data_IF_673896880586
#
_entry.id   IF_673896880586
#
_cell.length_a   1.000
_cell.length_b   1.000
_cell.length_c   1.000
_cell.angle_alpha   90.00
_cell.angle_beta   90.00
_cell.angle_gamma   90.00
#
_symmetry.space_group_name_H-M   'P 1'
#
loop_
_entity.id
_entity.type
_entity.pdbx_description
1 polymer ?
#
# COMPACT_ATOMS: atom_id res chain seq x y z
N UNK A 1 -15.98 13.30 17.61
CA UNK A 1 -15.57 12.45 16.71
C UNK A 1 -16.47 12.40 15.09
N UNK A 2 -16.57 11.73 14.24
CA UNK A 2 -16.68 11.99 13.61
C UNK A 2 -17.12 12.89 11.66
N UNK A 3 -17.82 13.59 12.00
CA UNK A 3 -17.71 14.79 11.31
C UNK A 3 -16.46 15.92 11.75
N UNK A 4 -16.52 15.78 12.91
CA UNK A 4 -14.60 16.61 13.36
C UNK A 4 -13.51 15.69 13.13
N UNK A 5 -14.00 13.98 13.21
CA UNK A 5 -12.78 13.36 12.32
C UNK A 5 -12.70 13.45 10.29
N UNK A 6 -13.59 13.54 9.68
CA UNK A 6 -13.54 14.29 8.59
C UNK A 6 -12.85 15.69 8.53
N UNK A 7 -13.45 16.71 9.47
CA UNK A 7 -12.78 17.84 9.94
C UNK A 7 -11.24 18.20 10.08
N UNK A 8 -10.71 16.98 10.88
CA UNK A 8 -9.44 16.71 10.64
C UNK A 8 -8.50 16.20 9.81
N UNK A 9 -9.00 15.27 9.29
CA UNK A 9 -8.15 14.63 7.85
C UNK A 9 -8.61 15.77 6.47
N UNK A 10 -9.57 16.19 6.25
CA UNK A 10 -9.43 17.59 5.35
C UNK A 10 -9.12 18.65 5.29
N UNK A 11 -8.57 18.67 6.95
CA UNK A 11 -7.73 19.87 7.22
C UNK A 11 -5.69 19.59 6.63
N UNK A 12 -5.84 17.99 7.56
CA UNK A 12 -4.75 17.34 7.00
C UNK A 12 -4.05 17.24 5.75
N UNK A 13 -4.86 17.22 4.63
CA UNK A 13 -4.72 17.09 3.34
C UNK A 13 -4.91 18.47 2.26
N UNK A 14 -5.22 19.56 3.52
CA UNK A 14 -5.59 20.76 2.84
C UNK A 14 -3.73 21.84 2.24
N UNK A 15 -3.30 22.31 1.83
CA UNK A 15 -2.56 22.87 1.18
C UNK A 15 -1.61 22.94 1.92
N UNK A 16 -2.20 23.61 3.53
CA UNK A 16 -1.48 24.47 4.02
C UNK A 16 -1.42 23.09 5.19
N UNK A 17 -1.57 22.12 5.08
CA UNK A 17 -2.03 20.68 6.02
C UNK A 17 -0.81 19.85 6.26
N UNK A 18 -0.53 19.28 7.39
CA UNK A 18 0.37 18.00 8.10
C UNK A 18 0.75 17.14 6.96
N UNK A 19 0.26 16.74 5.90
CA UNK A 19 -0.06 15.73 5.33
C UNK A 19 0.64 16.51 3.98
N UNK A 20 0.16 17.10 3.20
CA UNK A 20 1.26 18.40 2.71
C UNK A 20 2.81 18.82 2.82
N UNK A 21 2.28 18.87 4.14
CA UNK A 21 3.93 19.67 4.82
C UNK A 21 5.07 18.40 4.67
N UNK A 22 4.18 17.24 5.20
CA UNK A 22 5.34 16.09 5.50
C UNK A 22 5.47 15.40 3.99
N UNK A 23 5.04 15.18 3.13
CA UNK A 23 4.96 15.34 1.99
C UNK A 23 6.11 15.95 1.11
N UNK A 24 6.27 17.50 0.92
CA UNK A 24 7.09 18.01 0.92
C UNK A 24 8.18 18.28 1.80
N UNK A 25 8.45 17.66 2.84
CA UNK A 25 9.56 17.62 3.44
C UNK A 25 10.06 16.60 2.93
N UNK A 26 9.62 15.02 2.80
CA UNK A 26 9.92 13.68 1.95
C UNK A 26 10.87 14.47 1.13
N UNK A 27 10.13 14.91 -0.34
CA UNK A 27 10.41 15.35 -1.27
C UNK A 27 11.86 15.91 -1.09
N UNK A 28 11.65 16.85 -0.40
CA UNK A 28 13.06 18.17 -0.19
C UNK A 28 14.19 16.90 0.30
N UNK A 29 13.95 16.64 1.68
CA UNK A 29 14.98 15.97 2.29
C UNK A 29 15.55 14.64 2.40
N UNK A 30 14.12 14.14 1.73
CA UNK A 30 14.67 12.49 0.80
C UNK A 30 14.93 12.13 -0.20
N UNK A 31 14.30 13.02 -1.54
CA UNK A 31 14.43 12.37 -2.76
C UNK A 31 15.21 13.50 -3.35
N UNK A 32 15.13 14.74 -3.25
CA UNK A 32 16.31 15.73 -3.36
C UNK A 32 17.62 16.11 -3.37
N UNK A 33 17.78 15.66 -2.03
CA UNK A 33 19.07 15.92 -0.81
C UNK A 33 20.67 15.30 -1.55
N UNK A 34 20.82 14.77 -2.40
CA UNK A 34 22.48 14.47 -3.54
C UNK A 34 21.96 15.48 -4.63
N UNK A 35 21.28 16.62 -4.86
CA UNK A 35 21.92 17.40 -5.88
C UNK A 35 23.00 18.52 -5.66
N UNK A 36 23.14 18.82 -4.07
CA UNK A 36 23.94 19.57 -3.63
C UNK A 36 25.07 19.15 -2.90
N UNK A 37 25.83 18.21 -2.74
CA UNK A 37 26.98 17.63 -3.13
C UNK A 37 28.30 17.43 -3.43
N UNK A 38 27.44 16.77 -5.31
CA UNK A 38 28.12 16.94 -5.98
C UNK A 38 28.25 17.52 -7.47
N UNK A 39 28.26 18.48 -7.49
CA UNK A 39 28.00 19.55 -8.21
C UNK A 39 28.79 19.89 -8.90
N UNK A 40 29.92 18.78 -9.73
CA UNK A 40 30.87 19.17 -10.34
C UNK A 40 30.56 20.44 -11.58
N UNK A 41 32.07 21.37 -11.12
CA UNK A 41 31.58 22.58 -11.91
C UNK A 41 32.11 22.48 -13.28
N UNK A 42 30.87 22.57 -14.46
CA UNK A 42 31.51 22.76 -16.06
C UNK A 42 30.76 23.92 -15.77
N UNK A 43 31.84 24.75 -17.33
CA UNK A 43 30.80 25.79 -17.11
C UNK A 43 29.77 26.72 -17.50
N UNK A 44 29.45 27.89 -17.74
CA UNK A 44 28.22 28.56 -17.86
C UNK A 44 28.00 29.04 -19.43
N UNK A 45 26.89 28.54 -20.12
CA UNK A 45 26.50 29.33 -20.94
C UNK A 45 25.25 28.59 -21.18
N UNK A 46 23.85 29.26 -21.64
CA UNK A 46 22.46 28.78 -21.44
C UNK A 46 21.75 28.53 -20.96
N UNK A 47 20.52 28.92 -20.88
CA UNK A 47 19.50 28.81 -19.67
C UNK A 47 18.75 27.20 -20.34
N UNK A 48 19.52 26.51 -19.86
CA UNK A 48 19.21 24.34 -19.98
C UNK A 48 17.75 24.76 -18.72
N UNK A 49 16.75 24.12 -18.72
CA UNK A 49 16.19 23.73 -18.15
C UNK A 49 16.72 22.63 -17.21
N UNK A 50 16.34 22.85 -15.57
CA UNK A 50 16.70 22.22 -14.87
C UNK A 50 16.22 20.36 -15.30
N UNK A 51 17.03 19.47 -15.25
CA UNK A 51 16.54 18.37 -15.64
C UNK A 51 15.59 17.78 -14.31
N UNK A 52 14.27 17.33 -14.93
CA UNK A 52 12.93 16.73 -13.80
C UNK A 52 13.94 15.68 -12.99
N UNK A 53 13.41 16.02 -11.16
CA UNK A 53 13.90 14.74 -11.14
C UNK A 53 13.28 12.96 -11.42
N UNK A 54 14.17 12.52 -11.39
CA UNK A 54 13.07 10.88 -12.10
C UNK A 54 13.09 9.94 -10.47
N UNK A 55 12.30 9.79 -10.52
CA UNK A 55 11.64 8.86 -9.33
C UNK A 55 11.74 7.62 -9.69
N UNK A 56 12.36 6.26 -9.53
CA UNK A 56 11.93 5.02 -9.89
C UNK A 56 10.93 3.91 -8.79
N UNK A 57 9.79 3.66 -9.14
CA UNK A 57 9.32 3.19 -8.36
C UNK A 57 8.64 1.36 -7.96
N UNK A 58 9.51 1.07 -7.60
CA UNK A 58 9.47 -0.60 -7.12
C UNK A 58 8.59 -1.10 -6.30
N UNK A 59 7.19 -1.03 -6.92
CA UNK A 59 5.88 -2.33 -5.89
C UNK A 59 6.32 -3.76 -6.12
N UNK A 60 5.92 -4.39 -4.58
CA UNK A 60 5.81 -5.61 -4.17
C UNK A 60 4.82 -5.95 -4.67
N UNK A 61 5.11 -6.88 -6.02
CA UNK A 61 3.92 -7.34 -7.12
C UNK A 61 2.66 -8.16 -6.60
N UNK A 62 1.96 -7.46 -5.77
CA UNK A 62 0.25 -7.92 -5.57
C UNK A 62 -0.13 -6.81 -5.36
N UNK A 63 -1.31 -6.90 -5.63
CA UNK A 63 -2.28 -5.59 -6.21
C UNK A 63 -2.52 -4.75 -4.76
N UNK A 64 -2.29 -5.13 -3.65
CA UNK A 64 -2.56 -4.32 -2.17
C UNK A 64 -1.22 -3.13 -1.94
N UNK A 65 -0.14 -3.66 -2.96
CA UNK A 65 0.91 -2.61 -2.74
C UNK A 65 1.42 -1.82 -4.49
N UNK A 66 0.74 -2.98 -4.98
CA UNK A 66 1.04 -1.74 -6.50
C UNK A 66 -0.32 -0.94 -6.52
N UNK A 67 -1.19 -1.15 -5.98
CA UNK A 67 -2.34 -0.19 -6.12
C UNK A 67 -1.82 1.68 -5.20
N UNK A 68 -1.39 1.26 -3.57
CA UNK A 68 -0.98 2.58 -3.13
C UNK A 68 0.46 3.25 -3.70
N UNK A 69 1.58 2.25 -3.86
CA UNK A 69 2.47 2.61 -4.68
C UNK A 69 2.40 3.67 -6.20
N UNK A 70 1.11 3.07 -6.67
CA UNK A 70 1.21 4.12 -8.30
C UNK A 70 0.18 5.38 -7.71
N UNK A 71 -0.80 5.50 -6.83
CA UNK A 71 -0.92 6.69 -6.01
C UNK A 71 -0.08 7.77 -5.73
N UNK A 72 1.59 7.45 -5.41
CA UNK A 72 2.30 7.63 -4.43
C UNK A 72 3.38 8.01 -5.88
N UNK A 73 3.61 7.29 -7.29
CA UNK A 73 4.03 7.84 -8.24
C UNK A 73 3.18 8.87 -9.07
N UNK A 74 1.77 9.06 -8.71
CA UNK A 74 1.19 9.69 -9.67
C UNK A 74 1.24 11.12 -8.66
N UNK A 75 1.41 11.16 -7.55
CA UNK A 75 1.49 12.57 -6.68
C UNK A 75 2.82 13.19 -6.80
N UNK A 76 3.63 12.38 -6.57
CA UNK A 76 5.06 12.95 -7.08
C UNK A 76 5.47 13.37 -8.98
N UNK A 77 4.40 12.57 -9.87
CA UNK A 77 4.44 13.42 -11.38
C UNK A 77 3.84 14.58 -11.32
N UNK A 78 2.44 14.47 -10.55
CA UNK A 78 1.69 16.07 -10.20
C UNK A 78 2.93 17.06 -9.49
N UNK A 79 3.97 17.07 -9.16
CA UNK A 79 5.01 17.71 -9.13
C UNK A 79 6.29 18.27 -9.84
N UNK A 80 6.16 17.53 -10.52
CA UNK A 80 6.89 17.38 -11.74
C UNK A 80 8.34 16.47 -12.24
N UNK A 81 8.13 15.12 -11.54
CA UNK A 81 8.76 14.23 -11.59
C UNK A 81 8.62 13.40 -12.51
N UNK A 82 9.67 12.97 -13.20
CA UNK A 82 9.73 11.90 -14.09
C UNK A 82 9.39 10.58 -13.27
N UNK A 83 8.92 9.93 -13.96
CA UNK A 83 8.89 8.27 -13.33
C UNK A 83 8.53 7.12 -14.18
N UNK A 84 9.28 6.48 -13.64
CA UNK A 84 9.19 5.28 -14.31
C UNK A 84 8.77 3.69 -13.19
N UNK A 85 7.91 3.43 -13.47
CA UNK A 85 7.34 2.73 -12.57
C UNK A 85 7.18 0.97 -12.89
N UNK A 86 8.24 0.10 -12.41
CA UNK A 86 8.82 -1.49 -12.44
C UNK A 86 7.67 -1.77 -12.01
N UNK A 87 7.38 -3.19 -13.66
CA UNK A 87 6.44 -4.10 -12.87
C UNK A 87 7.54 -5.38 -13.14
N UNK A 88 7.12 -6.49 -12.16
CA UNK A 88 7.62 -7.89 -12.77
C UNK A 88 6.58 -7.90 -13.90
N UNK A 89 7.55 -8.94 -14.68
CA UNK A 89 7.15 -9.50 -15.93
C UNK A 89 6.04 -10.03 -16.30
N UNK A 90 5.54 -10.63 -15.26
CA UNK A 90 3.84 -11.30 -14.82
C UNK A 90 2.86 -10.21 -14.67
N UNK A 91 3.18 -9.46 -14.24
CA UNK A 91 2.11 -8.00 -13.25
C UNK A 91 1.92 -7.57 -14.80
N UNK A 92 3.36 -7.39 -15.16
CA UNK A 92 3.46 -6.45 -17.14
C UNK A 92 2.11 -6.89 -17.90
N UNK A 93 2.08 -8.21 -18.20
CA UNK A 93 1.72 -9.27 -18.94
C UNK A 93 0.11 -9.42 -18.49
N UNK A 94 -0.13 -8.92 -17.03
CA UNK A 94 -1.44 -8.96 -16.34
C UNK A 94 -1.92 -7.47 -16.80
N UNK A 95 -1.44 -6.54 -16.88
CA UNK A 95 -1.88 -5.07 -17.46
C UNK A 95 -2.26 -5.23 -18.71
N UNK A 96 -0.99 -5.76 -19.52
CA UNK A 96 -1.52 -5.62 -20.98
C UNK A 96 -2.71 -6.43 -21.63
N UNK A 97 -2.97 -7.88 -20.84
CA UNK A 97 -4.21 -8.52 -20.49
C UNK A 97 -5.86 -7.65 -20.47
N UNK A 98 -5.33 -7.12 -19.71
CA UNK A 98 -6.49 -6.06 -18.66
C UNK A 98 -6.73 -4.99 -19.53
N UNK A 99 -5.55 -4.13 -19.71
CA UNK A 99 -5.89 -2.72 -19.81
C UNK A 99 -5.67 -2.19 -21.73
N UNK A 100 -4.70 -3.44 -22.57
CA UNK A 100 -4.22 -3.34 -23.55
C UNK A 100 -2.77 -3.00 -23.31
N UNK A 101 -2.23 -2.78 -24.98
CA UNK A 101 -0.78 -2.63 -25.23
C UNK A 101 -0.43 -1.42 -24.80
N UNK A 102 -1.31 -0.50 -24.99
CA UNK A 102 -1.16 1.07 -24.95
C UNK A 102 -1.18 1.45 -23.60
N UNK A 103 -1.72 1.10 -22.39
CA UNK A 103 -1.62 1.00 -21.33
C UNK A 103 -0.52 1.53 -21.19
N UNK A 104 0.56 0.02 -21.09
CA UNK A 104 1.52 0.39 -20.46
C UNK A 104 2.66 1.00 -21.33
N UNK A 105 2.16 1.79 -22.17
CA UNK A 105 3.36 2.90 -22.76
C UNK A 105 2.93 3.77 -22.22
N UNK A 106 2.41 4.03 -21.53
CA UNK A 106 2.26 5.30 -20.23
C UNK A 106 2.20 6.52 -20.76
N UNK A 107 3.03 7.55 -20.09
CA UNK A 107 2.86 9.49 -20.54
C UNK A 107 4.32 9.22 -20.89
N UNK A 108 4.58 10.35 -21.48
CA UNK A 108 6.22 11.36 -22.02
C UNK A 108 7.11 10.80 -20.57
N UNK A 109 6.78 11.78 -19.40
CA UNK A 109 7.32 11.46 -18.64
C UNK A 109 6.64 10.31 -16.93
N UNK A 110 6.10 9.67 -17.47
CA UNK A 110 5.27 8.43 -16.47
C UNK A 110 5.28 7.34 -17.37
N UNK A 111 6.79 6.58 -17.45
CA UNK A 111 6.90 5.25 -18.04
C UNK A 111 6.86 3.91 -17.58
N UNK A 112 6.38 2.74 -18.24
CA UNK A 112 6.55 1.40 -17.12
C UNK A 112 7.75 0.22 -17.92
N UNK A 113 8.37 0.05 -16.95
CA UNK A 113 9.62 -0.81 -17.17
C UNK A 113 9.35 -2.57 -16.47
N UNK A 114 10.17 -3.02 -16.93
CA UNK A 114 10.16 -4.81 -16.32
C UNK A 114 11.42 -4.71 -15.69
N UNK A 115 11.47 -6.01 -14.73
CA UNK A 115 12.44 -6.76 -14.14
C UNK A 115 11.27 -8.39 -14.23
N UNK A 116 12.22 -9.64 -14.28
CA UNK A 116 11.46 -10.85 -14.09
C UNK A 116 11.49 -10.49 -12.52
N UNK A 117 10.20 -11.85 -12.23
CA UNK A 117 10.09 -12.23 -10.94
C UNK A 117 11.16 -13.73 -10.74
N UNK A 118 11.61 -13.77 -11.58
CA UNK A 118 12.59 -15.50 -11.03
C UNK A 118 11.64 -16.49 -10.78
N UNK A 119 10.05 -16.15 -11.29
CA UNK A 119 9.63 -18.01 -10.89
C UNK A 119 9.27 -18.70 -12.40
N UNK A 120 9.28 -19.71 -12.18
CA UNK A 120 8.20 -20.75 -13.56
C UNK A 120 6.88 -20.14 -13.92
N UNK A 121 6.69 -20.59 -15.28
CA UNK A 121 5.27 -19.81 -15.06
C UNK A 121 3.89 -20.47 -14.56
N UNK A 122 2.97 -19.36 -14.09
CA UNK A 122 2.08 -19.56 -13.25
C UNK A 122 0.47 -19.47 -13.78
N UNK A 123 -0.46 -19.74 -12.95
CA UNK A 123 -1.56 -19.11 -13.43
C UNK A 123 -1.84 -17.86 -13.60
N UNK A 124 -1.75 -17.18 -14.81
CA UNK A 124 -1.86 -16.23 -15.31
C UNK A 124 -3.12 -15.00 -15.20
N UNK A 125 -4.20 -15.52 -14.52
CA UNK A 125 -4.92 -14.71 -14.41
C UNK A 125 -5.21 -14.64 -12.41
N UNK A 126 -4.40 -15.33 -12.08
CA UNK A 126 -4.61 -15.39 -10.27
C UNK A 126 -3.58 -14.35 -9.95
N UNK A 127 -2.96 -14.40 -8.45
CA UNK A 127 -2.00 -14.05 -7.98
C UNK A 127 -0.12 -15.06 -8.33
N UNK A 128 0.70 -14.75 -8.10
CA UNK A 128 2.00 -16.12 -7.65
C UNK A 128 1.51 -16.16 -6.33
N UNK A 129 2.24 -17.67 -6.05
CA UNK A 129 2.32 -17.93 -4.82
C UNK A 129 3.34 -17.13 -4.28
N UNK A 130 2.60 -16.38 -2.78
CA UNK A 130 3.48 -15.74 -1.78
C UNK A 130 4.84 -16.24 -1.39
N UNK A 131 4.86 -17.34 -0.70
CA UNK A 131 6.07 -18.09 -0.04
C UNK A 131 7.25 -17.84 -1.52
N UNK A 132 7.01 -18.59 -2.57
CA UNK A 132 7.75 -18.31 -3.93
C UNK A 132 8.54 -17.62 -4.07
N UNK A 133 7.23 -16.05 -4.10
CA UNK A 133 7.29 -14.82 -4.89
C UNK A 133 8.86 -14.24 -3.73
N UNK A 134 8.42 -14.43 -2.48
CA UNK A 134 9.42 -13.80 -1.29
C UNK A 134 10.46 -14.18 -1.59
N UNK A 135 10.44 -15.74 -1.54
CA UNK A 135 12.19 -16.16 -1.85
C UNK A 135 12.86 -15.76 -3.26
N UNK A 136 11.89 -15.60 -4.58
CA UNK A 136 12.20 -15.25 -5.32
C UNK A 136 13.27 -13.97 -5.96
N UNK A 137 12.18 -13.18 -4.51
CA UNK A 137 12.45 -11.44 -4.84
C UNK A 137 13.87 -11.64 -4.11
N UNK A 138 13.79 -11.73 -3.18
CA UNK A 138 14.97 -12.01 -2.37
C UNK A 138 16.28 -12.56 -3.15
N UNK A 139 16.26 -13.09 -3.36
CA UNK A 139 17.22 -14.12 -4.24
C UNK A 139 17.65 -13.59 -5.88
N UNK A 140 16.55 -13.24 -6.52
CA UNK A 140 16.92 -12.86 -7.96
C UNK A 140 16.69 -11.57 -8.26
N UNK A 141 15.83 -10.76 -7.75
CA UNK A 141 15.27 -9.75 -8.55
C UNK A 141 16.51 -7.93 -8.12
N UNK A 142 17.65 -8.66 -7.34
CA UNK A 142 18.46 -7.62 -7.57
C UNK A 142 19.38 -7.28 -8.54
N UNK A 143 20.21 -8.24 -9.24
CA UNK A 143 21.16 -7.49 -10.06
C UNK A 143 20.17 -7.49 -11.24
N UNK A 144 18.99 -7.73 -11.74
CA UNK A 144 18.09 -7.19 -12.57
C UNK A 144 17.57 -5.84 -12.71
N UNK A 145 17.10 -5.65 -11.49
CA UNK A 145 16.68 -4.25 -10.71
C UNK A 145 18.06 -3.56 -10.89
N UNK A 146 19.21 -3.44 -10.81
CA UNK A 146 20.32 -2.59 -10.65
C UNK A 146 20.59 -2.02 -12.48
N UNK A 147 20.67 -3.53 -12.93
CA UNK A 147 20.60 -3.78 -14.91
C UNK A 147 19.90 -2.59 -15.21
N UNK A 148 18.15 -2.75 -14.82
CA UNK A 148 17.20 -1.66 -14.92
C UNK A 148 17.76 -0.64 -15.05
N UNK A 149 18.10 0.01 -13.67
CA UNK A 149 18.67 1.40 -13.14
C UNK A 149 19.96 1.79 -13.98
N UNK A 150 20.77 1.51 -14.17
CA UNK A 150 21.73 1.45 -15.08
C UNK A 150 21.66 1.55 -16.36
N UNK A 151 20.78 0.63 -17.11
CA UNK A 151 20.03 1.23 -18.27
C UNK A 151 19.37 2.61 -18.37
N UNK A 152 18.71 2.86 -17.47
CA UNK A 152 17.85 4.14 -17.10
C UNK A 152 19.09 5.52 -17.23
N UNK A 153 19.93 5.11 -16.71
CA UNK A 153 21.14 5.74 -16.64
C UNK A 153 22.28 5.83 -17.50
N UNK A 154 22.05 5.62 -18.14
CA UNK A 154 23.01 5.12 -19.50
C UNK A 154 22.79 6.37 -20.74
N UNK A 155 23.74 6.70 -21.33
CA UNK A 155 23.64 7.94 -22.55
C UNK A 155 23.34 7.77 -23.80
N UNK A 156 22.74 6.33 -23.81
CA UNK A 156 21.58 5.79 -24.84
C UNK A 156 19.77 6.22 -24.19
N UNK A 157 19.77 6.23 -23.04
CA UNK A 157 18.68 6.59 -22.48
C UNK A 157 17.88 8.55 -22.53
N UNK A 158 16.76 8.36 -23.08
CA UNK A 158 15.72 9.16 -23.59
C UNK A 158 14.97 9.63 -22.49
N UNK A 159 15.74 9.30 -21.13
CA UNK A 159 14.86 10.23 -19.61
C UNK A 159 16.22 11.12 -18.95
N UNK A 160 15.53 11.89 -17.43
CA UNK A 160 16.75 12.08 -17.00
C UNK A 160 17.39 11.12 -16.00
N UNK A 161 18.74 11.36 -15.35
CA UNK A 161 19.01 10.53 -15.02
C UNK A 161 18.27 10.12 -13.28
N UNK A 162 18.33 9.00 -13.00
CA UNK A 162 17.52 8.47 -11.66
C UNK A 162 18.15 9.17 -10.41
N UNK A 163 17.49 9.79 -9.78
CA UNK A 163 17.66 10.91 -9.18
C UNK A 163 17.21 10.27 -7.74
N UNK A 164 16.52 9.69 -7.40
CA UNK A 164 16.07 8.89 -6.75
C UNK A 164 15.23 7.24 -6.52
N UNK A 165 15.14 6.32 -5.95
CA UNK A 165 14.60 5.29 -6.15
C UNK A 165 13.48 4.90 -4.44
N UNK A 166 11.91 4.87 -4.86
CA UNK A 166 10.81 4.13 -3.79
C UNK A 166 11.09 2.96 -4.10
N UNK A 167 10.83 1.87 -3.33
CA UNK A 167 10.33 0.61 -3.29
C UNK A 167 9.50 0.41 -1.77
N UNK A 168 8.36 -0.97 -2.23
CA UNK A 168 7.88 -1.27 -1.03
C UNK A 168 8.61 -1.92 -0.30
N UNK A 169 8.49 -1.85 1.03
CA UNK A 169 8.99 -2.42 2.27
C UNK A 169 8.63 -4.19 2.35
N UNK A 170 8.56 -4.23 1.26
CA UNK A 170 8.89 -5.76 0.62
C UNK A 170 9.20 -6.07 -0.30
N UNK A 171 10.26 -5.28 -0.80
CA UNK A 171 11.31 -5.10 -1.78
C UNK A 171 12.62 -4.56 -1.28
N UNK A 172 12.47 -5.06 -0.36
CA UNK A 172 14.10 -4.23 0.74
C UNK A 172 15.72 -4.63 0.32
N UNK A 173 15.66 -4.96 -0.83
CA UNK A 173 16.98 -5.58 -1.74
C UNK A 173 16.88 -3.90 -2.76
N UNK A 174 15.83 -3.38 -3.09
CA UNK A 174 16.23 -2.03 -3.17
C UNK A 174 17.13 -1.10 -2.80
N UNK A 175 17.00 -1.14 -1.13
CA UNK A 175 18.15 0.01 -0.25
C UNK A 175 19.42 -0.44 -0.57
N UNK A 176 20.20 -1.80 -1.04
CA UNK A 176 21.28 -2.45 -0.99
C UNK A 176 21.47 -2.39 -3.02
N UNK A 177 20.36 -1.68 -3.79
CA UNK A 177 20.31 -1.54 -5.26
C UNK A 177 21.05 0.47 -4.54
N UNK A 178 20.33 0.96 -4.13
CA UNK A 178 20.84 2.53 -4.16
C UNK A 178 22.15 2.60 -3.35
N UNK A 179 22.71 2.09 -2.30
CA UNK A 179 23.88 2.40 -1.44
C UNK A 179 24.84 1.70 -2.62
N UNK A 180 24.30 0.55 -3.39
CA UNK A 180 25.69 0.48 -4.65
C UNK A 180 25.85 1.05 -5.49
N UNK A 181 25.00 1.76 -6.22
CA UNK A 181 24.64 3.05 -7.12
C UNK A 181 24.86 4.21 -6.76
N UNK A 182 24.78 4.83 -5.35
CA UNK A 182 24.92 6.04 -5.30
C UNK A 182 23.63 6.55 -5.15
N UNK A 183 22.27 6.02 -5.35
CA UNK A 183 21.34 6.79 -5.54
C UNK A 183 20.06 6.56 -3.91
N UNK A 184 19.94 7.86 -3.48
CA UNK A 184 18.41 7.56 -2.61
C UNK A 184 17.59 6.73 -2.50
N UNK A 185 17.47 5.80 -1.50
CA UNK A 185 16.54 4.74 -1.68
C UNK A 185 15.31 5.36 -0.78
N UNK A 186 14.46 5.01 -0.77
CA UNK A 186 13.09 5.14 0.37
C UNK A 186 12.03 4.04 0.23
N UNK A 187 12.10 3.40 1.95
CA UNK A 187 10.71 2.51 1.22
C UNK A 187 9.57 3.27 1.65
N UNK A 188 8.35 2.75 1.16
CA UNK A 188 7.26 2.73 1.06
C UNK A 188 6.38 1.84 2.09
N UNK A 189 6.05 2.17 3.30
CA UNK A 189 5.35 0.86 3.95
C UNK A 189 3.53 1.02 3.37
N UNK A 190 3.05 -0.03 2.78
CA UNK A 190 1.93 0.20 2.17
C UNK A 190 0.76 -0.32 2.95
N UNK A 191 1.36 -1.16 4.35
CA UNK A 191 0.29 -1.74 5.00
C UNK A 191 -0.02 -0.08 6.33
N UNK A 192 -0.02 -1.05 7.43
CA UNK A 192 -0.48 0.01 8.60
C UNK A 192 0.93 0.20 9.31
N UNK A 193 1.19 1.34 10.18
CA UNK A 193 2.02 1.72 10.82
C UNK A 193 2.15 0.72 12.22
N UNK A 194 0.73 0.38 12.67
CA UNK A 194 0.63 -0.92 13.44
C UNK A 194 1.21 -2.14 12.79
N UNK A 195 0.85 -2.72 11.59
CA UNK A 195 1.42 -3.67 11.37
C UNK A 195 3.04 -3.63 10.98
N UNK A 196 3.58 -2.38 10.92
CA UNK A 196 5.31 -2.56 10.57
C UNK A 196 5.82 -2.79 11.84
N UNK A 197 5.01 -2.32 13.09
CA UNK A 197 5.95 -2.61 14.63
C UNK A 197 5.29 -4.18 14.81
N UNK A 198 4.43 -4.23 14.78
CA UNK A 198 3.97 -6.03 14.97
C UNK A 198 5.06 -6.63 14.36
N UNK A 199 5.82 -6.55 13.33
CA UNK A 199 6.65 -7.58 12.52
C UNK A 199 8.09 -7.04 13.40
N UNK A 200 8.41 -5.85 13.23
CA UNK A 200 9.54 -5.47 14.04
C UNK A 200 9.81 -6.22 15.43
N UNK A 201 8.53 -6.84 16.12
CA UNK A 201 8.68 -7.60 17.47
C UNK A 201 8.48 -9.32 17.26
N UNK A 202 8.55 -9.28 15.89
CA UNK A 202 8.81 -10.97 15.36
C UNK A 202 10.02 -11.47 16.51
N UNK A 203 11.00 -11.45 16.54
CA UNK A 203 12.19 -11.75 17.15
C UNK A 203 11.98 -11.26 18.66
N UNK A 204 11.10 -11.00 19.39
CA UNK A 204 11.30 -10.37 20.51
C UNK A 204 9.81 -11.90 21.23
N UNK A 205 9.15 -11.92 20.23
CA UNK A 205 8.07 -13.13 20.25
C UNK A 205 8.62 -14.73 20.52
N UNK A 206 9.86 -15.00 19.79
CA UNK A 206 10.46 -15.74 19.92
C UNK A 206 11.72 -15.72 20.93
N UNK A 207 12.16 -15.16 21.18
CA UNK A 207 13.04 -14.74 22.26
C UNK A 207 11.80 -14.97 24.17
N UNK A 208 10.54 -14.38 23.69
CA UNK A 208 9.58 -15.06 24.99
C UNK A 208 9.53 -16.35 24.77
N UNK A 209 9.30 -17.11 24.10
CA UNK A 209 8.74 -18.44 23.85
C UNK A 209 7.48 -18.50 23.51
N UNK A 210 7.01 -17.38 22.91
CA UNK A 210 5.33 -17.07 22.47
C UNK A 210 5.42 -17.92 21.02
N UNK A 211 6.33 -18.08 20.42
CA UNK A 211 6.31 -18.31 18.67
C UNK A 211 7.64 -19.17 18.89
N UNK A 212 7.75 -20.45 17.99
CA UNK A 212 6.19 -20.88 16.92
C UNK A 212 5.63 -21.70 17.99
N UNK A 213 4.03 -21.71 17.88
CA UNK A 213 3.50 -22.39 18.62
C UNK A 213 3.98 -23.94 18.32
N UNK A 214 3.29 -24.40 19.65
CA UNK A 214 3.48 -25.97 19.66
C UNK A 214 3.14 -26.98 18.97
N UNK A 215 1.58 -26.76 17.78
CA UNK A 215 0.90 -27.30 17.48
C UNK A 215 -0.15 -26.79 16.68
N UNK A 216 -1.00 -27.19 15.75
CA UNK A 216 -2.13 -26.22 15.26
C UNK A 216 -2.91 -25.92 16.17
N UNK A 217 -2.82 -26.86 17.86
CA UNK A 217 -4.39 -26.24 18.20
C UNK A 217 -4.77 -24.66 19.08
N UNK A 218 -3.46 -23.80 18.97
CA UNK A 218 -3.64 -22.61 19.03
C UNK A 218 -4.95 -22.20 18.26
N UNK A 219 -4.93 -22.40 16.96
CA UNK A 219 -6.35 -21.97 16.21
C UNK A 219 -7.61 -21.98 16.93
N UNK A 220 -7.60 -23.08 17.73
CA UNK A 220 -8.95 -22.93 18.33
C UNK A 220 -8.78 -23.55 20.34
N UNK A 221 -7.88 -23.29 21.03
CA UNK A 221 -7.65 -23.49 22.33
C UNK A 221 -8.04 -21.99 22.95
N UNK A 222 -7.81 -21.11 22.28
CA UNK A 222 -8.16 -19.53 22.40
C UNK A 222 -6.67 -19.06 23.22
N UNK A 223 -5.36 -19.80 22.79
CA UNK A 223 -3.88 -18.93 23.11
C UNK A 223 -3.76 -17.83 21.88
N UNK A 224 -4.82 -17.62 20.88
CA UNK A 224 -4.96 -16.38 20.17
C UNK A 224 -5.67 -14.90 20.50
N UNK A 225 -6.21 -15.50 21.54
CA UNK A 225 -6.76 -14.21 22.78
C UNK A 225 -5.66 -13.59 23.49
N UNK A 226 -4.94 -14.48 24.13
CA UNK A 226 -3.75 -14.23 24.79
C UNK A 226 -3.41 -12.58 25.08
N UNK A 227 -3.95 -11.60 25.75
CA UNK A 227 -3.37 -10.48 25.41
C UNK A 227 -1.77 -9.54 25.44
N UNK A 228 -1.46 -8.50 25.08
CA UNK A 228 -0.26 -8.09 25.06
C UNK A 228 -0.34 -6.92 25.67
N UNK A 229 0.68 -6.68 26.45
CA UNK A 229 0.44 -5.82 27.24
C UNK A 229 2.26 -4.92 27.14
N UNK A 230 3.08 -5.74 27.04
CA UNK A 230 4.57 -5.69 26.86
C UNK A 230 5.47 -5.15 25.68
N UNK A 231 4.69 -4.76 24.22
CA UNK A 231 4.81 -4.14 23.52
C UNK A 231 4.68 -2.82 23.59
N UNK A 232 5.66 -2.22 23.65
CA UNK A 232 5.55 -0.57 23.48
C UNK A 232 4.88 -0.13 22.42
N UNK A 233 4.25 1.23 22.25
CA UNK A 233 3.23 1.73 20.76
C UNK A 233 1.75 1.25 21.23
N UNK A 234 2.03 -0.04 21.71
CA UNK A 234 0.66 -1.26 21.53
C UNK A 234 -0.07 -1.55 22.82
N UNK A 235 -1.03 -0.72 23.02
CA UNK A 235 -2.16 -0.86 24.13
C UNK A 235 -3.20 -2.17 23.83
N UNK A 236 -3.60 -2.64 24.52
CA UNK A 236 -4.94 -3.52 24.76
C UNK A 236 -5.46 -4.72 23.04
N UNK A 237 -3.97 -4.98 22.48
CA UNK A 237 -3.85 -5.98 21.95
C UNK A 237 -3.75 -7.37 22.00
N UNK A 238 -4.15 -8.33 21.38
CA UNK A 238 -3.61 -9.57 21.97
C UNK A 238 -3.19 -10.63 20.57
N UNK A 239 -2.80 -11.67 20.71
CA UNK A 239 -2.01 -12.55 20.06
C UNK A 239 -2.87 -12.26 18.21
N UNK A 240 -3.86 -12.70 18.37
CA UNK A 240 -4.63 -12.44 17.59
C UNK A 240 -4.49 -11.03 16.35
N UNK A 241 -4.28 -10.10 17.04
CA UNK A 241 -4.48 -9.03 16.46
C UNK A 241 -3.12 -8.35 15.64
N UNK A 242 -2.05 -9.03 15.74
CA UNK A 242 -0.59 -8.71 15.83
C UNK A 242 -0.75 -9.75 13.61
N UNK A 243 0.29 -9.27 12.95
CA UNK A 243 0.07 -9.72 11.63
C UNK A 243 0.42 -11.27 11.86
N UNK A 244 -0.70 -11.76 10.72
CA UNK A 244 -0.99 -12.98 10.68
C UNK A 244 0.21 -14.56 10.55
N UNK A 245 1.60 -13.93 10.03
CA UNK A 245 2.34 -14.62 9.78
C UNK A 245 3.17 -15.08 11.59
N UNK A 246 2.92 -14.77 12.33
CA UNK A 246 3.14 -15.37 13.59
C UNK A 246 1.89 -16.36 14.11
N UNK A 247 0.99 -16.67 13.23
CA UNK A 247 1.25 -17.83 13.40
C UNK A 247 1.11 -19.42 13.04
N UNK A 248 2.34 -19.54 13.37
CA UNK A 248 2.82 -20.60 12.58
C UNK A 248 3.52 -21.43 13.82
N UNK A 249 3.73 -22.87 13.39
CA UNK A 249 5.02 -24.11 13.76
C UNK A 249 6.28 -24.15 14.01
N UNK A 250 6.71 -23.01 12.89
CA UNK A 250 7.83 -23.38 12.25
C UNK A 250 8.27 -22.09 11.72
N UNK A 251 9.42 -21.26 12.44
CA UNK A 251 9.84 -20.64 12.41
C UNK A 251 10.55 -20.15 10.93
N UNK A 252 11.11 -21.62 10.37
CA UNK A 252 11.69 -21.23 9.12
C UNK A 252 10.80 -21.41 7.91
N UNK A 253 9.58 -20.87 8.38
CA UNK A 253 8.58 -20.59 7.15
C UNK A 253 8.61 -19.36 6.89
N UNK A 254 8.17 -19.56 5.48
CA UNK A 254 9.40 -18.20 4.15
C UNK A 254 8.37 -16.79 4.80
N UNK A 255 7.27 -17.27 4.80
CA UNK A 255 6.84 -15.98 5.41
C UNK A 255 6.51 -15.17 6.19
N UNK A 256 6.79 -15.82 7.47
CA UNK A 256 7.22 -15.71 8.76
C UNK A 256 8.89 -14.92 9.10
N UNK A 257 9.90 -15.53 8.35
CA UNK A 257 11.02 -15.04 8.24
C UNK A 257 11.11 -13.78 7.36
N UNK A 258 10.53 -13.99 6.12
CA UNK A 258 10.84 -13.10 5.09
C UNK A 258 10.04 -11.36 5.38
N UNK A 259 9.01 -11.51 6.41
CA UNK A 259 8.53 -10.32 6.97
C UNK A 259 8.95 -9.81 7.98
N UNK A 260 9.21 -10.62 8.45
CA UNK A 260 10.32 -10.68 9.85
C UNK A 260 11.30 -9.85 9.75
N UNK A 261 12.64 -10.44 8.37
CA UNK A 261 13.32 -9.50 7.75
C UNK A 261 13.48 -8.22 7.00
N UNK A 262 12.40 -8.22 5.71
CA UNK A 262 12.60 -7.04 5.44
C UNK A 262 11.86 -5.66 6.08
N UNK A 263 10.43 -5.79 6.97
CA UNK A 263 10.25 -5.19 8.01
C UNK A 263 11.75 -4.88 8.82
N UNK A 264 12.78 -5.93 9.36
CA UNK A 264 13.96 -4.47 9.70
C UNK A 264 15.11 -4.02 9.14
N UNK A 265 15.24 -4.97 7.73
CA UNK A 265 15.89 -4.02 6.33
C UNK A 265 15.47 -2.60 6.27
N UNK A 266 14.09 -2.68 6.47
CA UNK A 266 13.26 -0.96 6.18
C UNK A 266 14.11 0.06 7.02
N UNK A 267 14.15 -0.84 8.03
CA UNK A 267 15.42 0.19 9.10
C UNK A 267 16.60 1.25 8.80
N UNK A 268 17.02 0.60 7.62
CA UNK A 268 18.15 0.82 6.74
C UNK A 268 18.71 1.67 5.62
N UNK A 269 16.87 2.08 5.41
CA UNK A 269 16.67 2.86 4.33
C UNK A 269 17.45 4.29 4.53
N UNK A 270 17.12 5.37 3.18
CA UNK A 270 17.20 6.94 3.73
C UNK A 270 15.99 7.09 4.58
N UNK A 271 14.88 6.62 4.44
CA UNK A 271 13.39 7.00 4.80
C UNK A 271 12.55 6.03 4.70
N UNK A 272 11.67 6.14 5.64
CA UNK A 272 9.94 5.18 5.42
C UNK A 272 9.24 6.29 5.17
N UNK A 273 8.50 5.71 4.48
CA UNK A 273 7.16 6.52 4.29
C UNK A 273 5.81 5.85 4.56
N UNK A 274 4.61 6.69 5.64
CA UNK A 274 3.95 5.61 6.26
C UNK A 274 1.98 5.90 5.12
N UNK A 275 1.22 5.67 4.96
CA UNK A 275 0.13 5.92 4.34
C UNK A 275 -1.14 6.04 5.45
N UNK A 276 -0.30 6.96 6.65
CA UNK A 276 -1.78 7.46 7.89
C UNK A 276 -1.52 8.29 8.11
N UNK A 277 -2.05 9.42 9.19
CA UNK A 277 -2.43 10.71 9.28
C UNK A 277 -2.02 10.90 10.49
N UNK A 278 -1.37 12.06 11.03
CA UNK A 278 -1.22 12.83 12.11
C UNK A 278 -2.06 12.94 12.87
N UNK A 279 -2.52 13.67 11.96
CA UNK A 279 -4.20 14.35 13.14
C UNK A 279 -4.95 13.47 13.54
N UNK A 280 -4.90 12.24 13.03
CA UNK A 280 -6.11 11.21 13.59
C UNK A 280 -5.86 10.84 15.13
N UNK A 281 -4.89 11.38 15.73
CA UNK A 281 -4.34 10.26 16.71
C UNK A 281 -4.56 10.21 17.95
N UNK A 282 -6.27 11.52 18.18
CA UNK A 282 -6.41 11.86 19.84
C UNK A 282 -8.00 11.15 19.84
N UNK A 283 -8.26 10.92 20.93
CA UNK A 283 -9.27 10.43 21.73
C UNK A 283 -10.45 9.67 21.12
N UNK A 284 -10.47 8.90 22.66
CA UNK A 284 -12.09 7.76 22.45
C UNK A 284 -12.58 7.06 21.89
N UNK A 285 -12.81 5.91 22.37
CA UNK A 285 -13.56 4.80 21.76
C UNK A 285 -14.61 3.87 22.95
N UNK A 286 -15.38 2.82 22.74
CA UNK A 286 -15.65 1.66 23.50
C UNK A 286 -16.66 0.39 22.62
N UNK A 287 -16.48 -0.36 22.60
CA UNK A 287 -17.25 -1.41 21.96
C UNK A 287 -18.63 -2.09 21.69
N UNK A 288 -19.03 -3.09 20.66
CA UNK A 288 -20.17 -4.35 20.88
C UNK A 288 -20.30 -4.89 19.60
N UNK A 289 -21.32 -6.14 19.85
CA UNK A 289 -21.15 -7.28 19.21
C UNK A 289 -23.07 -7.56 18.71
N UNK A 290 -23.29 -9.03 17.61
CA UNK A 290 -22.53 -9.26 17.06
C UNK A 290 -23.51 -9.90 15.69
N UNK A 291 -23.78 -11.22 14.89
CA UNK A 291 -23.51 -11.95 13.91
C UNK A 291 -25.19 -12.18 13.06
N UNK A 292 -25.66 -12.86 12.21
CA UNK A 292 -26.68 -13.56 12.23
C UNK A 292 -26.72 -15.09 10.47
N UNK A 293 -27.71 -15.51 9.86
CA UNK A 293 -27.41 -17.28 9.38
C UNK A 293 -28.09 -17.04 8.37
N UNK A 294 -28.24 -17.60 7.36
CA UNK A 294 -28.91 -17.88 6.08
C UNK A 294 -29.64 -19.14 5.76
N UNK A 295 -30.37 -19.13 5.20
CA UNK A 295 -31.04 -20.60 3.85
C UNK A 295 -32.38 -20.36 3.63
N UNK A 296 -32.37 -19.97 1.71
CA UNK A 296 -34.03 -20.26 1.79
C UNK A 296 -33.82 -19.48 -0.25
N UNK A 297 -32.75 -19.47 -0.80
CA UNK A 297 -32.61 -19.11 -1.93
C UNK A 297 -33.21 -19.73 -3.24
N UNK A 298 -33.61 -20.70 -3.15
CA UNK A 298 -33.60 -21.44 -4.75
C UNK A 298 -35.14 -21.42 -5.50
N UNK A 299 -35.71 -21.68 -4.54
CA UNK A 299 -37.42 -21.23 -5.08
C UNK A 299 -37.52 -19.73 -5.41
N UNK A 300 -36.97 -18.64 -4.46
CA UNK A 300 -36.73 -17.43 -4.80
C UNK A 300 -36.54 -16.56 -6.51
N UNK A 301 -35.49 -17.28 -6.65
CA UNK A 301 -34.84 -17.06 -7.85
C UNK A 301 -35.91 -17.87 -9.32
N UNK A 302 -36.73 -18.23 -9.18
CA UNK A 302 -37.75 -18.57 -10.56
C UNK A 302 -38.94 -17.26 -10.43
N UNK A 303 -39.61 -17.21 -9.13
CA UNK A 303 -39.95 -15.90 -9.04
C UNK A 303 -39.62 -14.27 -9.37
N UNK A 304 -38.40 -14.53 -8.64
CA UNK A 304 -37.75 -13.23 -9.25
C UNK A 304 -37.26 -12.58 -10.81
N UNK A 305 -37.22 -13.77 -11.39
CA UNK A 305 -36.85 -13.85 -12.77
C UNK A 305 -38.25 -13.15 -13.25
N UNK A 306 -39.33 -14.26 -13.90
CA UNK A 306 -40.61 -13.54 -14.54
C UNK A 306 -41.55 -13.42 -14.05
N UNK A 307 -41.83 -13.27 -12.61
CA UNK A 307 -43.47 -12.80 -11.74
C UNK A 307 -43.75 -11.70 -11.65
N UNK A 308 -44.69 -11.11 -11.42
CA UNK A 308 -45.14 -10.00 -11.20
C UNK A 308 -44.43 -9.49 -9.21
N UNK A 309 -43.64 -10.41 -8.35
CA UNK A 309 -43.39 -10.36 -7.47
C UNK A 309 -41.49 -10.04 -7.98
N UNK A 310 -41.35 -10.25 -9.13
CA UNK A 310 -39.91 -10.21 -9.73
C UNK A 310 -39.51 -9.31 -10.44
N UNK A 311 -40.47 -8.28 -10.47
CA UNK A 311 -40.95 -6.75 -11.62
C UNK A 311 -40.96 -5.95 -9.98
N UNK A 312 -41.89 -6.17 -9.05
CA UNK A 312 -41.93 -5.51 -8.10
C UNK A 312 -40.71 -5.43 -6.94
N UNK A 313 -40.06 -6.89 -7.08
CA UNK A 313 -38.68 -6.75 -6.65
C UNK A 313 -37.29 -6.01 -7.18
N UNK A 314 -37.62 -5.99 -8.76
CA UNK A 314 -36.75 -4.94 -9.63
C UNK A 314 -37.22 -3.53 -9.59
N UNK A 315 -38.36 -2.97 -9.67
CA UNK A 315 -38.41 -2.12 -8.82
C UNK A 315 -38.05 -1.60 -7.34
N UNK A 316 -38.44 -2.55 -6.33
CA UNK A 316 -37.64 -2.49 -4.93
C UNK A 316 -36.26 -2.79 -4.68
N UNK A 317 -35.79 -2.80 -5.99
CA UNK A 317 -33.99 -3.39 -5.80
C UNK A 317 -33.63 -1.63 -6.60
N UNK A 318 -34.35 -0.83 -7.89
CA UNK A 318 -34.14 0.58 -7.92
C UNK A 318 -33.86 1.52 -6.39
N UNK A 319 -35.52 0.99 -5.65
CA UNK A 319 -35.66 1.98 -4.45
C UNK A 319 -34.28 1.43 -3.77
N UNK A 320 -33.81 -0.12 -3.72
CA UNK A 320 -32.90 -0.14 -2.36
C UNK A 320 -31.65 -0.03 -3.35
N UNK A 321 -30.93 0.25 -4.39
CA UNK A 321 -29.90 0.93 -4.92
C UNK A 321 -30.17 2.09 -4.02
N UNK A 322 -31.03 3.21 -4.66
CA UNK A 322 -31.35 4.52 -4.02
C UNK A 322 -31.05 4.88 -2.60
N UNK A 323 -31.29 3.55 -1.88
CA UNK A 323 -31.15 3.32 -0.39
C UNK A 323 -30.22 3.35 0.20
N UNK A 324 -29.26 2.44 -0.53
CA UNK A 324 -27.97 2.02 -0.23
C UNK A 324 -26.61 3.04 -1.01
N UNK A 325 -27.31 3.89 -2.32
CA UNK A 325 -26.08 4.84 -2.34
C UNK A 325 -26.87 6.00 -1.08
N UNK A 326 -27.77 5.99 -0.65
CA UNK A 326 -28.18 7.00 0.67
C UNK A 326 -27.68 6.76 1.71
N UNK A 327 -27.14 5.18 2.18
CA UNK A 327 -27.02 4.92 3.27
C UNK A 327 -25.13 4.93 2.96
N UNK A 328 -24.77 4.59 1.40
CA UNK A 328 -22.66 4.91 1.50
C UNK A 328 -22.54 6.22 1.31
N UNK A 329 -23.47 7.33 1.19
CA UNK A 329 -22.99 8.42 0.84
C UNK A 329 -22.64 9.16 2.37
N UNK A 330 -22.26 10.37 2.18
CA UNK A 330 -22.16 11.06 3.31
C UNK A 330 -22.92 11.38 4.04
N UNK A 331 -23.50 10.57 5.34
CA UNK A 331 -24.38 10.82 6.90
C UNK A 331 -25.24 9.48 6.22
N UNK A 332 -24.88 9.04 5.53
CA UNK A 332 -25.79 7.43 4.97
C UNK A 332 -25.86 6.49 6.54
N UNK A 333 -26.50 5.55 6.46
CA UNK A 333 -26.94 4.75 7.49
C UNK A 333 -25.49 3.91 7.67
N UNK A 334 -25.02 3.25 6.49
CA UNK A 334 -23.78 2.36 6.57
C UNK A 334 -22.57 3.14 6.30
N UNK A 335 -22.48 4.57 5.92
CA UNK A 335 -21.32 5.27 6.46
C UNK A 335 -21.30 5.61 8.09
N UNK A 336 -22.63 5.65 8.67
CA UNK A 336 -23.00 5.78 10.07
C UNK A 336 -21.88 4.26 10.73
N UNK A 337 -22.53 3.77 10.37
CA UNK A 337 -21.82 1.99 11.13
C UNK A 337 -20.93 1.83 10.44
N UNK A 338 -20.61 2.55 9.51
CA UNK A 338 -18.66 2.31 9.50
C UNK A 338 -17.64 2.90 10.32
N UNK A 339 -18.67 4.68 10.47
CA UNK A 339 -17.61 5.12 11.80
C UNK A 339 -18.59 4.46 12.77
N UNK A 340 -19.52 3.91 12.86
CA UNK A 340 -19.55 3.41 14.67
C UNK A 340 -18.41 2.01 14.64
N UNK A 341 -18.30 1.43 13.37
CA UNK A 341 -17.03 0.38 13.63
C UNK A 341 -15.64 0.50 13.85
N UNK A 342 -15.52 1.89 13.20
CA UNK A 342 -14.24 2.54 13.18
C UNK A 342 -13.93 3.16 14.92
N UNK A 343 -15.50 4.32 15.47
CA UNK A 343 -15.11 4.27 16.98
C UNK A 343 -15.44 3.04 17.88
N UNK A 344 -16.04 1.93 17.47
CA UNK A 344 -16.06 1.09 18.79
C UNK A 344 -14.92 -0.42 18.56
N UNK A 345 -14.49 -0.35 17.38
CA UNK A 345 -13.47 -1.36 17.05
C UNK A 345 -11.46 -1.07 16.88
N UNK A 346 -11.34 0.51 16.58
CA UNK A 346 -10.40 0.58 15.90
C UNK A 346 -9.52 1.76 16.74
N UNK A 347 -8.27 0.90 17.33
CA UNK A 347 -7.05 1.73 17.78
C UNK A 347 -7.01 3.14 17.70
N UNK A 348 -7.03 3.99 18.29
CA UNK A 348 -6.63 5.57 17.79
C UNK A 348 -5.89 6.06 18.42
N UNK A 349 -5.78 5.68 19.57
CA UNK A 349 -4.69 6.22 20.58
C UNK A 349 -3.26 5.17 20.37
N UNK A 350 -3.17 4.58 19.90
CA UNK A 350 -2.68 3.28 19.03
C UNK A 350 -1.48 3.58 18.31
N UNK A 351 -2.12 4.52 17.23
CA UNK A 351 -0.97 4.58 16.07
C UNK A 351 0.06 5.88 16.65
N UNK A 352 -0.44 6.92 17.21
CA UNK A 352 0.64 7.27 17.71
C UNK A 352 1.88 7.43 18.41
N UNK A 353 1.29 6.42 19.15
CA UNK A 353 2.24 5.54 20.47
C UNK A 353 3.08 4.57 19.66
N UNK A 354 2.56 4.18 18.78
CA UNK A 354 3.66 3.14 17.48
C UNK A 354 4.57 3.86 16.72
N UNK A 355 4.14 5.07 16.28
CA UNK A 355 4.37 6.09 15.51
C UNK A 355 5.85 6.50 16.24
N UNK A 356 5.67 6.94 17.18
CA UNK A 356 6.80 7.40 18.43
C UNK A 356 8.12 6.21 18.45
N UNK A 357 7.27 5.32 18.67
CA UNK A 357 8.12 3.80 19.40
C UNK A 357 8.43 3.38 17.53
N UNK A 358 8.33 3.60 16.59
CA UNK A 358 8.90 3.51 15.49
C UNK A 358 9.92 4.84 15.25
N UNK A 359 9.67 5.89 15.52
CA UNK A 359 10.82 7.25 15.53
C UNK A 359 11.93 7.06 16.07
N UNK A 360 12.04 6.12 17.40
CA UNK A 360 12.32 6.12 18.13
C UNK A 360 13.45 4.91 17.49
N UNK A 361 13.12 3.94 17.19
CA UNK A 361 14.11 3.22 16.30
C UNK A 361 14.87 3.57 15.17
N UNK A 362 14.03 4.13 14.38
CA UNK A 362 14.25 5.21 13.24
C UNK A 362 13.93 6.48 12.96
N UNK A 363 14.88 7.81 12.81
CA UNK A 363 14.10 8.83 12.99
C UNK A 363 13.96 9.43 11.71
N UNK A 364 13.94 9.02 10.65
CA UNK A 364 13.71 9.22 9.28
C UNK A 364 12.10 9.13 8.46
N UNK A 365 11.15 9.20 9.72
CA UNK A 365 9.66 8.82 9.01
C UNK A 365 8.81 9.79 8.82
N UNK A 366 8.25 9.43 7.33
CA UNK A 366 7.40 10.48 6.94
C UNK A 366 5.73 9.60 6.53
N UNK A 367 4.55 10.54 7.67
CA UNK A 367 3.73 10.15 7.40
C UNK A 367 2.84 11.20 6.44
N UNK A 368 2.15 10.94 5.38
CA UNK A 368 2.11 11.23 4.22
C UNK A 368 0.04 11.38 3.76
N UNK A 369 -0.49 10.75 4.81
CA UNK A 369 -2.09 10.73 5.17
C UNK A 369 -2.39 9.26 3.52
N UNK A 370 -3.77 9.29 4.21
CA UNK A 370 -4.13 8.30 3.07
C UNK A 370 -4.29 8.94 1.45
N UNK A 371 -3.59 8.20 0.85
CA UNK A 371 -3.31 8.54 -0.75
C UNK A 371 -4.66 8.84 -1.37
N UNK A 372 -5.82 8.09 -1.24
CA UNK A 372 -7.27 8.02 -1.83
C UNK A 372 -7.56 9.87 -1.79
N UNK A 373 -7.49 10.18 -0.06
CA UNK A 373 -8.19 11.41 -0.02
C UNK A 373 -6.52 12.99 -0.91
N UNK A 374 -6.10 12.35 -1.00
CA UNK A 374 -5.25 13.19 -1.34
C UNK A 374 -5.27 13.75 -3.02
N UNK A 375 -5.49 12.14 -4.03
CA UNK A 375 -5.85 12.03 -5.43
C UNK A 375 -6.80 12.78 -6.21
N UNK A 376 -7.88 13.42 -4.70
CA UNK A 376 -8.74 14.33 -4.89
C UNK A 376 -9.04 15.90 -6.04
N UNK A 377 -7.38 16.38 -5.51
CA UNK A 377 -6.95 17.48 -6.00
C UNK A 377 -6.06 17.08 -7.49
N UNK A 378 -5.76 16.13 -7.77
CA UNK A 378 -5.39 15.74 -9.11
C UNK A 378 -6.52 15.67 -10.27
N UNK A 379 -6.32 16.30 -11.65
CA UNK A 379 -7.45 16.28 -12.71
C UNK A 379 -7.31 15.18 -12.95
N UNK A 380 -8.56 14.60 -13.13
CA UNK A 380 -8.69 12.92 -13.65
C UNK A 380 -8.16 12.96 -14.97
N UNK A 381 -8.71 13.90 -16.16
CA UNK A 381 -8.02 14.17 -17.41
C UNK A 381 -6.34 13.98 -17.30
N UNK A 382 -5.99 14.16 -16.71
CA UNK A 382 -4.06 13.70 -16.50
C UNK A 382 -3.69 11.99 -16.49
N UNK A 383 -4.72 11.77 -15.75
CA UNK A 383 -4.59 10.00 -14.74
C UNK A 383 -5.83 8.82 -15.62
N UNK A 384 -6.11 9.51 -15.88
CA UNK A 384 -7.56 8.02 -16.36
C UNK A 384 -6.77 6.93 -17.30
N UNK A 385 -5.86 7.33 -17.42
CA UNK A 385 -4.93 6.18 -18.42
C UNK A 385 -4.00 5.59 -17.66
N UNK A 386 -4.19 5.83 -16.21
CA UNK A 386 -2.98 5.09 -14.84
C UNK A 386 -3.92 4.56 -13.99
N UNK A 387 -4.69 3.69 -14.73
CA UNK A 387 -5.61 2.59 -13.34
C UNK A 387 -5.00 1.27 -12.62
N UNK A 388 -4.15 1.56 -11.22
CA UNK A 388 -3.68 0.56 -10.84
C UNK A 388 -4.15 -0.77 -10.99
N UNK A 389 -5.09 -1.27 -11.41
CA UNK A 389 -6.06 -2.51 -11.10
C UNK A 389 -5.61 -2.72 -12.47
N UNK A 390 -5.14 -4.43 -11.93
CA UNK A 390 -4.70 -5.34 -12.43
C UNK A 390 -5.64 -6.31 -13.20
N UNK A 391 -6.97 -6.27 -12.61
CA UNK A 391 -7.99 -6.30 -12.84
C UNK A 391 -8.70 -5.99 -13.92
N UNK A 392 -9.59 -6.46 -15.06
CA UNK A 392 -10.18 -6.30 -15.74
C UNK A 392 -11.46 -5.78 -14.82
N UNK A 393 -12.60 -5.28 -15.25
CA UNK A 393 -13.69 -5.09 -14.51
C UNK A 393 -14.70 -5.70 -15.02
N UNK A 394 -15.61 -6.87 -14.73
CA UNK A 394 -16.45 -7.43 -15.45
C UNK A 394 -17.83 -6.88 -15.22
N UNK A 395 -18.26 -6.20 -16.67
CA UNK A 395 -19.52 -5.53 -16.67
C UNK A 395 -20.62 -6.55 -16.70
N UNK A 396 -20.64 -7.78 -17.11
CA UNK A 396 -21.59 -8.30 -16.58
C UNK A 396 -22.10 -8.60 -15.62
N UNK A 397 -21.25 -8.32 -14.34
CA UNK A 397 -21.91 -8.35 -13.38
C UNK A 397 -22.82 -7.04 -12.63
N UNK A 398 -22.89 -6.27 -14.16
CA UNK A 398 -23.55 -4.56 -13.86
C UNK A 398 -25.04 -5.26 -14.81
N UNK A 399 -24.72 -6.66 -15.93
CA UNK A 399 -25.70 -7.11 -16.35
C UNK A 399 -26.77 -7.66 -15.91
N UNK A 400 -26.09 -8.12 -14.73
CA UNK A 400 -27.21 -9.83 -13.97
C UNK A 400 -27.56 -8.47 -12.83
N UNK A 401 -27.47 -7.15 -12.77
CA UNK A 401 -28.34 -6.35 -11.85
C UNK A 401 -29.56 -5.14 -12.32
N UNK A 402 -29.85 -5.88 -13.59
CA UNK A 402 -30.86 -4.87 -14.86
C UNK A 402 -31.81 -5.94 -14.85
#
# INVERSE_FOLDING_TARGET
MAREWKKKAMKAIDIEGSSCKNFERLIKEALLTVSDSNSLKIGSMGSKETPKPHAVFLPYPSQGHVTPMMRLAKLLHSRGFHITFVNTEFNHRRLIRSKGLDYVKGLPDFRFETIPDGLPPSDRDATQDLPALCDSARKNCLAPFKELVLKLNSSESEVPLVTCMISDGFMSFAIKAGEELGIPEVQFWTASACGFLGYLYFTELIKRGIIPFKDESFKYDGTLETPISWIPGMKNIRLMDLPSFIRTTDITEILFDYAGSETRNCLNSSAIIFNTFDELEHDIGVEVNKDVKHDEIEVLVKEMMEGEKGKAARQKASEWKKKAMEATDIEGSSYKNFERLIKEALLIEFEHDVLEEIAAKFPRIYNIGQLPLQERHLPESQFMSLSASLWKEDSKCLQLMA
#
